data_IF_756787178648
#
_entry.id   IF_756787178648
#
_cell.length_a   1.000
_cell.length_b   1.000
_cell.length_c   1.000
_cell.angle_alpha   90.00
_cell.angle_beta   90.00
_cell.angle_gamma   90.00
#
_symmetry.space_group_name_H-M   'P 1'
#
loop_
_entity.id
_entity.type
_entity.pdbx_description
1 polymer ?
#
# COMPACT_ATOMS: atom_id res chain seq x y z
N UNK A 1 13.13 40.17 -3.18
CA UNK A 1 12.70 38.68 -4.09
C UNK A 1 13.11 37.63 -3.34
N UNK A 2 12.08 37.11 -2.69
CA UNK A 2 11.97 36.04 -1.74
C UNK A 2 11.39 34.39 -2.28
N UNK A 3 13.15 34.03 -2.91
CA UNK A 3 13.27 32.97 -3.55
C UNK A 3 12.97 31.82 -2.15
N UNK A 4 11.59 31.18 -1.89
CA UNK A 4 10.74 29.86 -1.09
C UNK A 4 11.56 28.62 -1.97
N UNK A 5 12.95 28.20 -1.71
CA UNK A 5 13.13 27.01 -2.37
C UNK A 5 12.24 25.81 -1.69
N UNK A 6 11.36 25.55 -2.07
CA UNK A 6 10.32 24.51 -1.67
C UNK A 6 11.02 23.30 -1.48
N UNK A 7 12.17 22.99 -0.42
CA UNK A 7 12.75 21.81 -0.41
C UNK A 7 11.72 20.73 -0.61
N UNK A 8 12.45 20.07 -1.59
CA UNK A 8 11.69 18.59 -1.93
C UNK A 8 12.08 17.55 -1.04
N UNK A 9 11.89 17.88 0.44
CA UNK A 9 12.24 16.74 0.92
C UNK A 9 10.97 15.67 0.43
N UNK A 10 11.19 14.78 -0.34
CA UNK A 10 10.71 13.38 -0.76
C UNK A 10 10.27 12.54 0.63
N UNK A 11 9.49 12.68 0.76
CA UNK A 11 8.93 11.87 2.14
C UNK A 11 9.56 10.83 2.11
N UNK A 12 10.74 10.12 2.03
CA UNK A 12 11.51 8.92 2.34
C UNK A 12 11.01 8.52 3.57
N UNK A 13 10.12 8.62 4.21
CA UNK A 13 9.16 7.97 5.77
C UNK A 13 8.10 7.64 5.54
N UNK A 14 8.07 6.50 4.57
CA UNK A 14 6.83 5.59 5.32
C UNK A 14 7.01 4.48 3.77
N UNK A 15 7.97 4.04 3.40
CA UNK A 15 8.02 3.41 2.02
C UNK A 15 7.87 1.74 2.34
N UNK A 16 7.52 1.24 3.20
CA UNK A 16 7.02 -0.05 3.23
C UNK A 16 4.82 -0.46 3.14
N UNK A 17 4.30 0.34 2.55
CA UNK A 17 2.74 0.83 2.56
C UNK A 17 2.31 0.84 1.03
N UNK A 18 2.77 1.27 0.50
CA UNK A 18 2.55 1.88 -0.78
C UNK A 18 3.19 0.60 -2.02
N UNK A 19 2.42 -0.03 -3.20
CA UNK A 19 2.85 -0.68 -4.19
C UNK A 19 2.12 0.17 -5.19
N UNK A 20 3.27 0.57 -5.72
CA UNK A 20 2.58 1.20 -7.36
C UNK A 20 3.13 0.13 -8.06
N UNK A 21 2.28 0.10 -8.90
CA UNK A 21 2.45 -0.59 -10.51
C UNK A 21 2.76 0.28 -11.36
N UNK A 22 3.61 -0.46 -12.47
CA UNK A 22 4.39 0.20 -13.55
C UNK A 22 3.30 0.42 -14.67
N UNK A 23 1.72 -0.13 -15.20
CA UNK A 23 0.57 0.65 -15.42
C UNK A 23 -0.32 2.06 -14.82
N UNK A 24 0.82 2.72 -13.75
CA UNK A 24 -0.12 3.61 -13.25
C UNK A 24 -0.73 3.12 -11.92
N UNK A 25 -1.66 2.70 -11.48
CA UNK A 25 -2.14 1.89 -10.37
C UNK A 25 -1.13 2.36 -9.23
N UNK A 26 -1.49 2.95 -8.20
CA UNK A 26 -1.35 3.07 -6.89
C UNK A 26 -2.23 2.28 -5.58
N UNK A 27 -1.44 1.28 -5.20
CA UNK A 27 -2.33 0.66 -4.05
C UNK A 27 -1.71 1.12 -2.94
N UNK A 28 -2.15 1.71 -2.25
CA UNK A 28 -1.74 1.33 -0.62
C UNK A 28 -2.63 1.01 0.38
N UNK A 29 -2.16 -0.24 1.40
CA UNK A 29 -2.69 -0.97 2.17
C UNK A 29 -2.02 -0.63 3.61
N UNK A 30 -2.88 -0.28 4.62
CA UNK A 30 -2.62 0.69 5.88
C UNK A 30 -1.05 -0.30 6.66
N UNK A 31 -1.52 -1.68 6.45
CA UNK A 31 -0.15 -2.55 6.83
C UNK A 31 0.63 -3.11 6.23
N UNK A 32 0.90 -2.51 4.59
CA UNK A 32 1.58 -3.51 3.84
C UNK A 32 0.75 -4.71 3.61
N UNK A 33 1.95 -5.50 2.75
CA UNK A 33 1.56 -7.19 2.33
C UNK A 33 1.50 -8.01 3.96
N UNK A 34 1.65 -7.43 5.13
CA UNK A 34 1.59 -8.06 6.20
C UNK A 34 0.04 -7.95 7.02
N UNK A 35 -1.36 -8.37 6.46
CA UNK A 35 -2.22 -8.51 6.74
C UNK A 35 -3.13 -9.61 7.32
N UNK A 36 -2.30 -10.28 7.05
CA UNK A 36 -2.51 -11.85 6.93
C UNK A 36 -2.58 -12.34 8.54
N UNK A 37 -3.67 -12.68 9.76
CA UNK A 37 -3.01 -13.25 10.48
C UNK A 37 -2.19 -14.95 10.39
N UNK A 38 -1.68 -15.22 11.75
CA UNK A 38 -0.85 -16.34 11.65
C UNK A 38 -2.10 -17.45 11.97
N UNK A 39 -1.38 -18.64 10.94
CA UNK A 39 -2.91 -19.71 11.03
C UNK A 39 -2.59 -20.29 12.16
N UNK A 40 -3.80 -20.73 12.07
CA UNK A 40 -3.90 -21.56 13.42
C UNK A 40 -3.43 -22.95 14.12
N UNK A 41 -2.71 -23.91 12.66
CA UNK A 41 -2.00 -24.89 12.47
C UNK A 41 -1.29 -25.04 11.19
N UNK A 42 -0.46 -26.08 11.10
CA UNK A 42 -0.30 -26.38 10.13
C UNK A 42 -0.80 -26.80 8.96
N UNK A 43 -1.54 -27.62 9.14
CA UNK A 43 -2.86 -28.56 8.96
C UNK A 43 -4.12 -27.48 8.79
N UNK A 44 -4.27 -26.34 8.82
CA UNK A 44 -5.57 -25.45 9.18
C UNK A 44 -5.62 -25.58 7.24
N UNK A 45 -7.14 -25.01 7.25
CA UNK A 45 -7.48 -24.60 5.94
C UNK A 45 -6.63 -22.69 6.21
N UNK A 46 -6.47 -22.70 5.18
CA UNK A 46 -5.50 -21.26 5.04
C UNK A 46 -3.98 -21.34 5.08
N UNK A 47 -4.02 -22.50 5.59
CA UNK A 47 -1.96 -22.35 5.77
C UNK A 47 -1.30 -22.41 4.21
N UNK A 48 -1.76 -22.90 3.24
CA UNK A 48 -1.12 -22.73 1.96
C UNK A 48 -1.79 -21.99 0.94
N UNK A 49 -3.02 -21.61 0.92
CA UNK A 49 -4.21 -20.80 0.29
C UNK A 49 -4.11 -19.86 0.86
N UNK A 50 -4.19 -18.49 0.78
CA UNK A 50 -4.19 -17.11 1.70
C UNK A 50 -5.36 -16.87 1.53
N UNK A 51 -6.51 -17.32 0.58
CA UNK A 51 -7.80 -16.67 0.02
C UNK A 51 -8.57 -16.99 1.65
N UNK A 52 -7.79 -17.77 1.95
CA UNK A 52 -8.77 -18.75 3.13
C UNK A 52 -8.42 -18.34 4.67
N UNK A 53 -7.05 -17.28 4.70
CA UNK A 53 -6.40 -17.56 5.83
C UNK A 53 -7.58 -15.98 6.42
N UNK A 54 -7.66 -16.22 7.98
CA UNK A 54 -8.21 -14.83 7.97
C UNK A 54 -7.07 -13.67 8.62
N UNK A 55 -8.11 -12.32 8.22
CA UNK A 55 -7.08 -10.98 8.47
C UNK A 55 -7.76 -10.31 9.05
N UNK A 56 -6.23 -9.16 9.21
CA UNK A 56 -6.42 -8.13 10.15
C UNK A 56 -6.89 -7.24 9.15
N UNK A 57 -7.67 -6.16 10.00
CA UNK A 57 -8.40 -5.02 9.94
C UNK A 57 -7.13 -4.24 9.59
N UNK A 58 -7.50 -3.81 8.24
CA UNK A 58 -6.89 -2.65 7.07
C UNK A 58 -7.59 -1.80 6.46
N UNK A 59 -6.98 -0.34 5.80
CA UNK A 59 -7.72 0.21 4.94
C UNK A 59 -6.87 -0.09 3.85
N UNK A 60 -7.87 -0.06 2.58
CA UNK A 60 -7.21 -0.63 1.15
C UNK A 60 -7.36 1.14 0.47
N UNK A 61 -6.78 1.59 0.36
CA UNK A 61 -6.88 2.98 -0.84
C UNK A 61 -6.28 2.72 -2.03
N UNK A 62 -7.04 2.89 -3.33
CA UNK A 62 -6.41 2.57 -4.63
C UNK A 62 -6.73 4.07 -5.27
N UNK A 63 -5.19 4.22 -6.12
CA UNK A 63 -5.42 5.42 -7.06
C UNK A 63 -5.06 5.01 -8.45
N UNK A 64 -5.35 6.02 -9.14
CA UNK A 64 -4.56 5.85 -10.56
C UNK A 64 -4.30 7.09 -10.93
N UNK A 65 -1.99 7.13 -11.71
CA UNK A 65 -1.59 8.12 -11.56
C UNK A 65 -2.28 9.61 -12.02
N UNK A 66 -2.83 8.89 -13.20
CA UNK A 66 -3.03 10.09 -14.50
C UNK A 66 -4.23 10.99 -13.93
N UNK A 67 -4.77 10.28 -12.86
CA UNK A 67 -6.07 10.94 -12.16
C UNK A 67 -6.20 11.60 -10.91
N UNK A 68 -4.39 11.86 -10.70
CA UNK A 68 -4.27 12.01 -9.51
C UNK A 68 -3.59 13.62 -10.00
N UNK A 69 -3.00 14.07 -11.42
CA UNK A 69 -2.95 15.69 -11.64
C UNK A 69 -4.48 15.86 -12.37
N UNK A 70 -5.27 16.98 -11.86
CA UNK A 70 -6.17 17.52 -13.20
C UNK A 70 -5.53 17.91 -13.69
N UNK A 71 -5.27 17.99 -15.31
CA UNK A 71 -5.23 18.63 -16.09
C UNK A 71 -4.57 20.16 -16.11
N UNK A 72 -3.59 20.37 -16.21
CA UNK A 72 -3.24 22.13 -16.81
C UNK A 72 -3.13 22.09 -17.80
#
# INVERSE_FOLDING_TARGET
>A
MNSLKRSTRSPRAAEKRLQRLNNGWIIKIGRGLDFYKPPESKLSIGYYDLDLRPCHQTTIDIFHAERVHPSS
#
